data_IF_503259366898
#
_entry.id   IF_503259366898
#
_cell.length_a   1.000
_cell.length_b   1.000
_cell.length_c   1.000
_cell.angle_alpha   90.00
_cell.angle_beta   90.00
_cell.angle_gamma   90.00
#
_symmetry.space_group_name_H-M   'P 1'
#
loop_
_entity.id
_entity.type
_entity.pdbx_description
1 polymer ?
#
# COMPACT_ATOMS: atom_id res chain seq x y z
N UNK A 1 2.09 -12.53 36.42
CA UNK A 1 2.96 -11.16 35.86
C UNK A 1 2.15 -11.34 34.52
N UNK A 2 1.41 -10.24 33.95
CA UNK A 2 1.21 -10.33 32.42
C UNK A 2 2.91 -10.36 32.04
N UNK A 3 2.81 -11.21 30.82
CA UNK A 3 3.55 -11.38 30.07
C UNK A 3 3.27 -10.68 28.77
N UNK A 4 3.98 -9.46 28.73
CA UNK A 4 3.59 -8.60 27.75
C UNK A 4 4.48 -9.20 26.44
N UNK A 5 3.23 -9.66 25.33
CA UNK A 5 3.88 -10.68 24.32
C UNK A 5 4.54 -9.20 23.24
N UNK A 6 5.23 -9.62 23.11
CA UNK A 6 5.87 -8.33 22.05
C UNK A 6 5.83 -9.00 20.76
N UNK A 7 5.24 -8.56 19.43
CA UNK A 7 4.61 -8.29 18.39
C UNK A 7 5.12 -7.59 17.27
N UNK A 8 6.13 -8.70 16.31
CA UNK A 8 6.57 -8.13 15.03
C UNK A 8 5.92 -7.73 13.89
N UNK A 9 5.76 -6.38 13.20
CA UNK A 9 4.18 -6.30 12.18
C UNK A 9 5.55 -6.29 10.93
N UNK A 10 5.12 -7.38 10.13
CA UNK A 10 5.66 -7.04 8.65
C UNK A 10 4.87 -6.24 7.91
N UNK A 11 4.61 -5.44 6.82
CA UNK A 11 4.29 -5.02 5.91
C UNK A 11 5.35 -4.64 4.81
N UNK A 12 5.22 -4.46 3.41
CA UNK A 12 5.66 -4.40 2.11
C UNK A 12 5.13 -3.64 1.38
N UNK A 13 5.67 -2.50 0.87
CA UNK A 13 5.13 -1.68 -0.08
C UNK A 13 5.70 -2.24 -1.09
N UNK A 14 4.75 -2.34 -2.12
CA UNK A 14 4.79 -1.78 -3.28
C UNK A 14 4.37 -1.16 -4.71
N UNK A 15 5.47 -0.07 -5.18
CA UNK A 15 4.71 1.00 -6.16
C UNK A 15 5.91 1.07 -7.28
N UNK A 16 4.85 1.25 -8.44
CA UNK A 16 6.14 1.03 -9.89
C UNK A 16 5.72 2.38 -9.89
N UNK A 17 5.23 3.63 -10.31
CA UNK A 17 5.40 4.47 -11.45
C UNK A 17 5.32 4.03 -13.08
N UNK A 18 4.23 4.53 -13.71
CA UNK A 18 4.21 4.66 -15.18
C UNK A 18 5.56 5.53 -15.38
N UNK A 19 6.67 5.44 -16.27
CA UNK A 19 7.59 6.04 -17.01
C UNK A 19 6.98 6.21 -18.44
N UNK A 20 7.27 7.40 -18.06
CA UNK A 20 7.33 8.72 -19.22
C UNK A 20 8.35 8.44 -20.25
N UNK A 21 8.44 8.73 -21.66
CA UNK A 21 8.78 8.75 -22.72
C UNK A 21 9.56 10.22 -22.74
N UNK A 22 10.66 9.98 -23.99
CA UNK A 22 10.74 11.54 -23.60
C UNK A 22 9.98 12.50 -24.84
N UNK A 23 9.34 13.24 -24.24
CA UNK A 23 8.16 14.58 -24.43
C UNK A 23 9.33 15.46 -25.25
N UNK A 24 8.86 15.43 -26.59
CA UNK A 24 9.49 17.25 -26.92
C UNK A 24 8.72 17.97 -27.35
N UNK A 25 9.29 19.30 -27.62
CA UNK A 25 8.05 20.72 -27.35
C UNK A 25 7.25 20.13 -28.98
N UNK A 26 7.62 19.65 -30.39
CA UNK A 26 6.98 19.53 -31.14
C UNK A 26 5.95 18.27 -31.36
N UNK A 27 6.05 17.59 -29.86
CA UNK A 27 4.87 16.67 -29.50
C UNK A 27 4.04 17.00 -28.74
N UNK A 28 3.61 18.64 -28.43
CA UNK A 28 2.80 18.99 -27.92
C UNK A 28 1.44 19.47 -28.68
N UNK A 29 0.39 19.22 -28.74
CA UNK A 29 -1.05 19.06 -29.38
C UNK A 29 -1.17 17.86 -30.26
N UNK A 30 0.25 17.53 -30.96
CA UNK A 30 -0.02 16.35 -32.09
C UNK A 30 0.63 14.99 -31.34
N UNK A 31 1.14 14.83 -29.77
CA UNK A 31 1.12 13.63 -29.67
C UNK A 31 0.31 13.21 -28.27
N UNK A 32 -0.51 12.58 -28.22
CA UNK A 32 -1.02 12.27 -26.61
C UNK A 32 -0.41 10.86 -25.72
N UNK A 33 0.22 10.39 -26.30
CA UNK A 33 1.18 9.02 -26.09
C UNK A 33 2.49 9.32 -25.27
N UNK A 34 2.24 9.58 -23.58
CA UNK A 34 3.49 9.92 -22.74
C UNK A 34 4.01 8.55 -22.77
N UNK A 35 3.58 7.62 -22.47
CA UNK A 35 4.62 6.13 -21.51
C UNK A 35 4.89 5.99 -22.47
N UNK A 36 6.75 5.15 -21.69
CA UNK A 36 7.78 4.15 -22.20
C UNK A 36 6.98 3.14 -21.65
N UNK A 37 6.15 2.43 -23.01
CA UNK A 37 5.73 0.84 -22.67
C UNK A 37 6.73 -0.20 -22.31
N UNK A 38 8.13 0.01 -23.75
CA UNK A 38 8.92 -0.45 -23.39
C UNK A 38 9.97 -0.77 -21.99
N UNK A 39 10.02 0.43 -21.81
CA UNK A 39 10.53 0.50 -20.45
C UNK A 39 10.22 0.04 -19.19
N UNK A 40 8.55 0.44 -19.26
CA UNK A 40 7.69 -0.12 -18.30
C UNK A 40 7.65 -1.62 -18.23
N UNK A 41 7.59 -2.33 -19.02
CA UNK A 41 7.71 -3.58 -19.28
C UNK A 41 8.59 -4.14 -19.07
N UNK A 42 10.17 -3.92 -19.82
CA UNK A 42 11.41 -4.32 -19.06
C UNK A 42 11.49 -4.83 -18.31
N UNK A 43 11.30 -3.37 -17.64
CA UNK A 43 11.50 -3.26 -15.94
C UNK A 43 10.64 -4.07 -15.01
N UNK A 44 9.37 -3.76 -15.41
CA UNK A 44 8.09 -4.87 -14.68
C UNK A 44 8.13 -6.62 -14.37
N UNK A 45 9.29 -6.72 -15.86
CA UNK A 45 9.38 -8.24 -15.79
C UNK A 45 10.44 -8.66 -15.24
N UNK A 46 11.48 -8.11 -15.04
CA UNK A 46 12.63 -8.11 -14.56
C UNK A 46 12.40 -7.69 -12.67
N UNK A 47 11.29 -7.14 -12.52
CA UNK A 47 11.07 -7.12 -10.92
C UNK A 47 10.45 -8.23 -10.60
N UNK A 48 9.13 -8.77 -11.34
CA UNK A 48 8.13 -9.73 -11.01
C UNK A 48 9.33 -10.89 -10.30
N UNK A 49 10.69 -11.23 -11.68
CA UNK A 49 10.72 -12.53 -11.86
C UNK A 49 11.81 -13.09 -10.69
N UNK A 50 12.31 -11.58 -10.29
CA UNK A 50 13.82 -11.04 -9.44
C UNK A 50 13.22 -11.35 -7.93
N UNK A 51 12.13 -10.21 -7.60
CA UNK A 51 11.08 -9.85 -6.60
C UNK A 51 9.90 -10.21 -6.29
N UNK A 52 9.01 -10.11 -6.87
CA UNK A 52 7.89 -10.08 -6.75
C UNK A 52 7.50 -11.80 -6.39
N UNK A 53 7.69 -12.61 -7.47
CA UNK A 53 7.30 -13.76 -7.40
C UNK A 53 8.49 -14.86 -6.49
N UNK A 54 9.61 -14.37 -6.36
CA UNK A 54 10.33 -15.34 -4.80
C UNK A 54 9.88 -14.77 -4.07
N UNK A 55 9.65 -13.74 -3.65
CA UNK A 55 8.98 -13.26 -1.97
C UNK A 55 7.96 -13.59 -1.69
N UNK A 56 7.01 -13.46 -2.72
CA UNK A 56 5.29 -14.46 -2.69
C UNK A 56 5.85 -15.82 -1.93
N UNK A 57 6.58 -16.26 -3.04
CA UNK A 57 6.62 -18.00 -2.38
C UNK A 57 7.12 -18.05 -1.21
N UNK A 58 8.28 -17.19 -0.84
CA UNK A 58 8.75 -17.38 0.07
C UNK A 58 7.50 -17.30 1.38
N UNK A 59 7.21 -15.97 1.10
CA UNK A 59 5.63 -15.71 2.25
C UNK A 59 5.21 -16.84 2.24
N UNK A 60 4.32 -17.45 1.14
CA UNK A 60 3.29 -18.47 1.23
C UNK A 60 4.09 -19.65 2.16
N UNK A 61 5.46 -20.05 2.01
CA UNK A 61 6.01 -21.32 2.26
C UNK A 61 6.09 -20.77 3.79
N UNK A 62 6.62 -19.89 4.61
CA UNK A 62 6.50 -18.92 5.95
C UNK A 62 5.36 -19.60 6.41
N UNK A 63 4.04 -19.15 5.76
CA UNK A 63 2.60 -19.32 6.20
C UNK A 63 2.16 -20.96 6.16
N UNK A 64 2.74 -21.23 5.32
CA UNK A 64 2.32 -22.83 5.62
C UNK A 64 3.34 -23.17 6.51
N UNK A 65 4.57 -23.39 6.58
CA UNK A 65 5.57 -24.05 8.12
C UNK A 65 4.95 -23.34 9.33
N UNK A 66 4.64 -22.26 9.48
CA UNK A 66 3.89 -21.88 10.99
C UNK A 66 2.59 -22.23 11.16
N UNK A 67 2.12 -22.96 10.42
CA UNK A 67 0.36 -23.92 10.60
C UNK A 67 -0.55 -22.18 10.26
N UNK A 68 -0.17 -21.16 9.78
CA UNK A 68 -1.13 -19.97 9.60
C UNK A 68 -1.25 -19.21 10.98
N UNK A 69 0.46 -18.71 11.70
CA UNK A 69 1.02 -18.02 12.65
C UNK A 69 1.19 -16.86 12.35
N UNK A 70 2.46 -16.99 11.09
CA UNK A 70 2.68 -15.87 10.35
C UNK A 70 2.04 -15.20 9.60
N UNK A 71 1.80 -13.96 9.64
CA UNK A 71 0.80 -12.97 9.51
C UNK A 71 1.46 -11.90 8.69
N UNK A 72 1.26 -11.45 7.38
CA UNK A 72 2.03 -10.18 6.51
C UNK A 72 0.68 -9.20 6.12
N UNK A 73 0.97 -8.09 5.87
CA UNK A 73 0.58 -6.83 5.30
C UNK A 73 1.32 -6.48 3.86
N UNK A 74 0.60 -5.93 2.54
CA UNK A 74 0.85 -5.57 1.98
C UNK A 74 -0.09 -4.28 0.92
N UNK A 75 1.21 -3.16 0.73
CA UNK A 75 0.74 -2.01 0.88
C UNK A 75 0.84 -1.95 -0.75
N UNK A 76 0.14 -1.60 -1.90
CA UNK A 76 0.22 -2.18 -3.47
C UNK A 76 -0.36 -1.07 -4.29
N UNK A 77 0.34 0.09 -4.43
CA UNK A 77 -0.31 1.17 -5.08
C UNK A 77 -1.14 0.84 -6.44
N UNK A 78 -2.29 1.34 -6.70
CA UNK A 78 -2.97 1.01 -7.95
C UNK A 78 -2.50 1.12 -9.44
N UNK A 79 -1.37 1.68 -9.37
CA UNK A 79 -0.17 1.97 -10.64
C UNK A 79 0.31 1.05 -10.69
N UNK A 80 0.73 0.25 -9.96
CA UNK A 80 1.98 -0.85 -9.70
C UNK A 80 0.93 -2.41 -10.13
N UNK A 81 -0.40 -1.90 -9.30
CA UNK A 81 -1.41 -2.84 -9.91
C UNK A 81 -2.23 -2.87 -11.24
N UNK A 82 -2.33 -1.71 -12.09
CA UNK A 82 -2.45 -1.48 -13.30
C UNK A 82 -1.33 -2.47 -14.48
N UNK A 83 -0.02 -1.89 -13.82
CA UNK A 83 0.93 -2.50 -14.85
C UNK A 83 0.64 -4.07 -14.58
N UNK A 84 1.01 -4.52 -13.07
CA UNK A 84 0.71 -6.31 -12.91
C UNK A 84 -0.08 -6.75 -13.70
N UNK A 85 -1.63 -6.03 -14.27
CA UNK A 85 -2.60 -6.63 -15.40
C UNK A 85 -2.30 -6.96 -16.60
N UNK A 86 -1.27 -5.49 -16.54
CA UNK A 86 -1.06 -5.03 -17.91
C UNK A 86 0.16 -5.93 -18.46
N UNK A 87 1.20 -6.07 -17.63
CA UNK A 87 2.94 -6.80 -18.21
C UNK A 87 2.75 -8.28 -17.55
N UNK A 88 2.39 -8.76 -15.87
CA UNK A 88 3.20 -9.57 -15.31
C UNK A 88 1.69 -9.91 -14.52
N UNK A 89 0.44 -10.71 -14.93
CA UNK A 89 -0.54 -11.25 -14.32
C UNK A 89 -0.75 -12.32 -13.72
N UNK A 90 0.62 -13.09 -14.04
CA UNK A 90 0.79 -13.99 -12.51
C UNK A 90 1.61 -13.06 -11.06
N UNK A 91 2.07 -12.02 -11.64
CA UNK A 91 2.08 -11.90 -10.12
C UNK A 91 0.64 -10.85 -9.44
N UNK A 92 -0.39 -10.72 -10.01
CA UNK A 92 -1.88 -10.51 -9.50
C UNK A 92 -2.42 -12.27 -8.50
N UNK A 93 -2.04 -13.70 -9.98
CA UNK A 93 -2.24 -14.59 -9.25
C UNK A 93 -1.27 -14.97 -8.18
N UNK A 94 -0.52 -14.72 -8.15
CA UNK A 94 0.40 -15.34 -6.64
C UNK A 94 -0.18 -14.26 -5.35
N UNK A 95 -0.20 -13.04 -5.89
CA UNK A 95 -1.05 -11.94 -4.53
C UNK A 95 -2.58 -12.66 -4.49
N UNK A 96 -3.41 -13.35 -5.59
CA UNK A 96 -5.22 -14.13 -5.22
C UNK A 96 -4.20 -15.46 -4.26
N UNK A 97 -3.54 -16.00 -4.56
CA UNK A 97 -3.29 -17.50 -3.67
C UNK A 97 -3.00 -17.13 -2.39
N UNK A 98 -1.95 -15.71 -1.97
CA UNK A 98 -1.81 -15.43 -1.25
C UNK A 98 -2.92 -14.64 0.02
N UNK A 99 -3.86 -14.24 -1.06
CA UNK A 99 -4.96 -13.66 -0.10
C UNK A 99 -6.26 -14.80 0.14
N UNK A 100 -6.21 -16.31 -0.22
CA UNK A 100 -6.56 -16.98 -0.26
C UNK A 100 -6.34 -17.87 0.60
N UNK A 101 -5.40 -17.30 1.36
CA UNK A 101 -4.56 -18.20 2.82
C UNK A 101 -4.94 -17.72 4.10
N UNK A 102 -6.03 -16.10 4.13
CA UNK A 102 -6.33 -15.67 5.05
C UNK A 102 -5.16 -15.42 6.61
N UNK A 103 -3.73 -15.29 5.52
CA UNK A 103 -3.06 -14.71 6.63
C UNK A 103 -2.19 -13.19 6.20
N UNK A 104 -2.84 -12.41 5.37
CA UNK A 104 -2.33 -11.34 4.18
C UNK A 104 -3.35 -10.79 4.68
N UNK A 105 -2.95 -9.32 5.16
CA UNK A 105 -3.62 -8.01 4.92
C UNK A 105 -3.21 -6.89 3.49
N UNK A 106 -4.50 -6.77 2.74
CA UNK A 106 -3.67 -5.71 1.72
C UNK A 106 -4.61 -4.33 2.68
N UNK A 107 -3.49 -3.46 2.73
CA UNK A 107 -3.70 -2.17 3.04
C UNK A 107 -3.99 -1.33 1.96
N UNK A 108 -5.05 -0.46 2.11
CA UNK A 108 -5.28 0.72 1.47
C UNK A 108 -4.43 1.74 1.51
N UNK A 109 -4.23 2.84 0.16
CA UNK A 109 -3.46 4.19 -0.18
C UNK A 109 -3.81 4.53 -1.06
N UNK A 110 -3.32 5.62 -1.52
CA UNK A 110 -3.86 6.60 -2.53
C UNK A 110 -3.32 5.98 -3.74
N UNK A 111 -4.38 5.74 -4.78
CA UNK A 111 -4.61 5.02 -5.99
C UNK A 111 -2.75 5.24 -6.66
N UNK A 112 -2.68 6.47 -6.87
CA UNK A 112 -1.60 7.10 -7.93
C UNK A 112 -0.30 7.30 -6.79
N UNK A 113 -0.19 7.07 -5.99
CA UNK A 113 0.77 7.15 -4.61
C UNK A 113 1.41 8.83 -4.50
N UNK A 114 -0.46 9.37 -4.36
CA UNK A 114 -0.01 10.76 -4.45
C UNK A 114 -0.01 11.60 -3.04
N UNK A 115 0.46 12.68 -3.20
CA UNK A 115 0.29 13.45 -1.90
C UNK A 115 -0.98 14.39 -1.90
N UNK A 116 -2.23 13.96 -2.33
CA UNK A 116 -3.34 14.70 -2.54
C UNK A 116 -3.56 14.76 -0.66
N UNK A 117 -3.21 13.91 0.47
CA UNK A 117 -3.78 14.30 1.11
C UNK A 117 -3.80 15.46 1.85
N UNK A 118 -2.47 16.29 1.44
CA UNK A 118 -2.35 17.67 2.05
C UNK A 118 -2.43 18.44 1.17
N UNK A 119 -3.41 18.76 -0.26
CA UNK A 119 -3.46 19.30 -0.88
C UNK A 119 -4.66 19.61 -1.50
N UNK A 120 -5.49 18.51 -1.49
CA UNK A 120 -7.05 17.89 -2.13
C UNK A 120 -7.83 16.94 -1.63
N UNK A 121 -8.56 17.67 -0.34
CA UNK A 121 -9.32 16.33 0.44
C UNK A 121 -9.93 15.10 -0.55
N UNK A 122 -11.23 16.01 -1.46
CA UNK A 122 -11.99 15.43 -2.26
C UNK A 122 -11.04 14.22 -3.49
N UNK A 123 -9.77 14.90 -3.51
CA UNK A 123 -8.90 14.04 -4.42
C UNK A 123 -8.48 13.12 -3.77
N UNK A 124 -8.36 13.00 -2.61
CA UNK A 124 -7.31 12.00 -1.58
C UNK A 124 -8.54 10.84 -1.96
N UNK A 125 -10.05 11.50 -1.21
CA UNK A 125 -10.99 10.44 -1.14
C UNK A 125 -11.38 9.39 -1.94
N UNK A 126 -11.18 10.43 -3.40
CA UNK A 126 -11.31 9.88 -4.87
C UNK A 126 -10.30 8.79 -4.66
N UNK A 127 -9.09 8.87 -4.86
CA UNK A 127 -7.91 7.70 -5.17
C UNK A 127 -8.16 6.70 -3.85
N UNK A 128 -8.29 7.06 -2.55
CA UNK A 128 -8.36 5.71 -2.06
C UNK A 128 -9.72 4.89 -1.94
N UNK A 129 -10.68 5.51 -2.89
CA UNK A 129 -12.01 4.51 -2.69
C UNK A 129 -11.55 3.82 -4.25
N UNK A 130 -10.50 4.08 -5.34
CA UNK A 130 -10.91 3.72 -6.55
C UNK A 130 -9.23 2.42 -6.02
N UNK A 131 -9.04 2.70 -5.01
CA UNK A 131 -7.53 1.76 -4.90
C UNK A 131 -8.44 1.20 -4.15
N UNK A 132 -9.31 1.17 -3.25
CA UNK A 132 -10.43 0.01 -2.33
C UNK A 132 -10.86 -1.19 -3.08
N UNK A 133 -11.61 -0.40 -4.06
CA UNK A 133 -12.40 -0.80 -4.91
C UNK A 133 -11.55 -1.43 -6.02
N UNK A 134 -10.63 -1.41 -6.53
CA UNK A 134 -9.16 -1.99 -6.97
C UNK A 134 -9.23 -3.53 -6.02
N UNK A 135 -8.44 -2.86 -5.34
CA UNK A 135 -7.72 -3.69 -3.97
C UNK A 135 -9.14 -5.03 -3.70
N UNK A 136 -10.37 -5.44 -3.90
CA UNK A 136 -11.56 -5.45 -3.51
C UNK A 136 -11.89 -6.28 -4.67
N UNK A 137 -11.84 -6.29 -5.93
CA UNK A 137 -11.47 -6.33 -7.57
C UNK A 137 -10.29 -8.05 -7.95
N UNK A 138 -9.77 -6.78 -7.22
CA UNK A 138 -8.41 -8.12 -7.80
C UNK A 138 -8.20 -9.33 -6.89
N UNK A 139 -8.83 -9.12 -5.38
CA UNK A 139 -8.28 -10.22 -4.31
C UNK A 139 -9.47 -10.63 -3.17
N UNK A 140 -10.58 -9.93 -3.81
CA UNK A 140 -11.27 -9.95 -2.70
C UNK A 140 -12.05 -9.69 -1.36
N UNK A 141 -10.84 -9.35 -1.08
CA UNK A 141 -10.49 -8.50 0.32
C UNK A 141 -10.85 -6.85 0.37
N UNK A 142 -11.48 -6.59 1.69
CA UNK A 142 -11.74 -5.30 1.67
C UNK A 142 -10.72 -4.40 2.74
N UNK A 143 -9.86 -3.59 2.48
CA UNK A 143 -8.62 -3.02 3.00
C UNK A 143 -9.46 -2.35 4.55
N UNK A 144 -9.10 -2.60 6.06
CA UNK A 144 -9.18 -2.21 7.05
C UNK A 144 -8.49 -1.35 7.48
N UNK A 145 -7.22 -1.35 7.08
CA UNK A 145 -6.16 -0.46 7.73
C UNK A 145 -4.96 0.61 6.25
N UNK A 146 -5.25 1.79 6.73
CA UNK A 146 -5.06 2.87 5.76
C UNK A 146 -3.24 2.77 5.81
N UNK A 147 -2.67 3.53 4.81
CA UNK A 147 -1.13 3.78 4.85
C UNK A 147 -0.94 4.98 4.07
N UNK A 148 -0.85 6.03 4.36
CA UNK A 148 -0.26 7.26 3.31
C UNK A 148 0.71 7.18 2.60
N UNK A 149 0.65 8.14 1.75
CA UNK A 149 2.05 8.17 0.79
C UNK A 149 3.39 9.06 1.79
N UNK A 150 4.27 8.43 1.35
CA UNK A 150 5.62 9.23 2.63
C UNK A 150 5.32 8.69 4.04
N UNK A 151 4.21 7.87 4.63
CA UNK A 151 3.58 8.05 5.75
C UNK A 151 2.96 9.33 6.07
N UNK A 152 3.08 10.50 5.52
CA UNK A 152 2.35 11.56 5.96
C UNK A 152 0.97 11.52 6.77
N UNK A 153 1.52 12.11 7.94
CA UNK A 153 0.41 12.17 8.91
C UNK A 153 -0.14 14.07 9.63
N UNK A 154 -1.00 13.85 10.00
CA UNK A 154 -1.95 15.21 10.87
C UNK A 154 -3.05 14.67 11.08
N UNK A 155 -3.76 15.33 12.39
CA UNK A 155 -5.02 15.37 13.05
C UNK A 155 -6.05 15.62 11.27
N UNK A 156 -6.23 16.35 10.97
CA UNK A 156 -6.82 16.36 9.12
C UNK A 156 -6.80 15.09 8.55
N UNK A 157 -5.43 14.56 8.03
CA UNK A 157 -5.71 13.15 7.39
C UNK A 157 -5.98 12.13 8.29
N UNK A 158 -5.98 12.37 9.67
CA UNK A 158 -6.73 11.47 9.91
C UNK A 158 -8.34 11.54 10.39
N UNK A 159 -8.69 12.56 10.63
CA UNK A 159 -10.39 12.90 9.84
C UNK A 159 -10.39 11.95 8.74
N UNK A 160 -9.76 12.73 7.98
CA UNK A 160 -10.30 11.76 6.34
C UNK A 160 -10.60 10.40 6.14
N UNK A 161 -9.44 9.85 7.01
CA UNK A 161 -9.12 8.72 6.95
C UNK A 161 -9.88 7.66 7.59
N UNK A 162 -10.35 8.42 8.61
CA UNK A 162 -11.82 7.60 9.86
C UNK A 162 -13.13 7.97 9.15
N UNK A 163 -13.17 9.10 8.08
CA UNK A 163 -14.79 9.02 7.59
C UNK A 163 -14.83 8.05 6.54
N UNK A 164 -13.15 7.65 5.68
CA UNK A 164 -13.46 7.08 4.91
C UNK A 164 -13.99 4.91 5.43
N UNK A 165 -13.98 5.17 6.61
CA UNK A 165 -14.28 3.93 7.59
C UNK A 165 -13.47 2.72 7.86
N UNK A 166 -11.96 3.43 7.78
CA UNK A 166 -10.39 2.75 8.27
C UNK A 166 -10.80 2.44 9.91
N UNK A 167 -9.98 1.27 10.34
CA UNK A 167 -10.12 1.13 11.67
C UNK A 167 -8.59 1.10 12.50
N UNK A 168 -7.52 1.36 11.53
CA UNK A 168 -6.28 1.72 11.96
C UNK A 168 -5.26 2.33 10.81
N UNK A 169 -4.21 3.35 10.43
CA UNK A 169 -3.62 3.87 10.12
C UNK A 169 -2.48 3.94 10.10
N UNK A 170 -1.02 3.09 9.15
CA UNK A 170 0.58 3.72 9.37
C UNK A 170 0.48 4.95 9.27
N UNK A 171 1.76 5.25 10.15
CA UNK A 171 1.88 6.68 9.75
C UNK A 171 3.72 6.74 10.35
N UNK A 172 3.83 7.95 10.02
CA UNK A 172 5.67 7.97 10.75
C UNK A 172 5.57 8.15 12.14
N UNK A 173 6.73 7.72 12.44
CA UNK A 173 6.72 8.01 14.21
C UNK A 173 7.48 9.54 14.61
N UNK A 174 7.30 10.36 13.96
CA UNK A 174 8.15 11.98 14.35
C UNK A 174 8.69 12.12 15.66
N UNK A 175 10.03 11.96 15.62
CA UNK A 175 10.76 12.46 17.16
C UNK A 175 10.28 13.31 17.73
N UNK A 176 9.61 14.51 16.77
CA UNK A 176 9.51 15.91 17.85
C UNK A 176 8.48 15.67 18.20
N UNK A 177 7.53 15.09 18.01
CA UNK A 177 5.93 14.88 18.12
C UNK A 177 5.51 13.94 19.48
N UNK A 178 6.63 12.74 19.16
CA UNK A 178 6.49 11.92 19.99
C UNK A 178 7.70 12.21 21.49
N UNK A 179 8.27 13.19 21.30
CA UNK A 179 9.05 13.24 22.82
C UNK A 179 9.93 11.83 22.98
N UNK A 180 9.62 11.54 24.15
CA UNK A 180 10.56 10.51 24.86
C UNK A 180 9.62 9.50 24.77
N UNK A 181 8.28 9.73 24.07
CA UNK A 181 7.40 8.11 23.56
C UNK A 181 8.35 6.80 22.95
N UNK A 182 8.01 5.58 23.09
CA UNK A 182 8.56 4.74 22.54
C UNK A 182 7.28 4.73 21.46
N UNK A 183 7.90 4.53 19.54
CA UNK A 183 7.31 4.51 18.59
C UNK A 183 6.98 2.56 18.85
N UNK A 184 6.98 1.80 19.32
CA UNK A 184 6.69 0.66 19.51
C UNK A 184 5.74 0.48 20.02
N UNK A 185 4.78 1.61 20.50
CA UNK A 185 3.15 1.37 21.07
C UNK A 185 2.21 1.54 19.82
N UNK A 186 0.85 0.99 19.96
CA UNK A 186 -0.24 1.11 19.41
C UNK A 186 -0.64 2.46 19.88
N UNK A 187 -0.80 3.45 19.08
CA UNK A 187 -1.62 4.62 19.50
C UNK A 187 -2.66 5.12 18.62
N UNK A 188 -3.41 6.17 19.14
CA UNK A 188 -4.35 6.25 18.38
C UNK A 188 -4.91 7.87 18.20
N UNK A 189 -5.60 8.35 17.05
CA UNK A 189 -5.52 9.72 16.80
C UNK A 189 -6.43 10.76 17.93
N UNK A 190 -5.90 11.61 17.68
CA UNK A 190 -5.68 12.52 19.01
C UNK A 190 -7.41 13.46 18.88
N UNK A 191 -8.06 12.92 17.45
CA UNK A 191 -9.35 13.74 17.54
C UNK A 191 -10.60 12.53 16.99
N UNK A 192 -9.75 11.24 16.39
CA UNK A 192 -10.33 9.92 16.31
C UNK A 192 -9.96 8.91 17.21
N UNK A 193 -10.12 8.56 18.35
CA UNK A 193 -9.33 8.10 19.01
C UNK A 193 -10.07 6.44 18.97
N UNK A 194 -10.62 6.33 18.00
CA UNK A 194 -11.33 4.87 17.56
C UNK A 194 -10.04 4.46 16.17
N UNK A 195 -9.82 5.44 15.94
CA UNK A 195 -8.85 5.27 14.50
C UNK A 195 -7.77 4.81 15.12
N UNK A 196 -6.90 3.64 14.94
CA UNK A 196 -5.56 3.15 15.92
C UNK A 196 -4.15 3.39 14.93
N UNK A 197 -2.89 4.35 15.55
CA UNK A 197 -2.24 4.32 14.84
C UNK A 197 -0.88 3.70 14.68
N UNK A 198 -0.33 3.09 14.05
CA UNK A 198 0.90 2.33 14.26
C UNK A 198 2.14 2.79 13.06
N UNK A 199 2.87 3.27 14.19
CA UNK A 199 4.15 4.08 14.20
C UNK A 199 5.57 3.55 13.24
N UNK A 200 6.04 3.75 12.50
CA UNK A 200 7.68 3.39 11.69
C UNK A 200 8.04 4.18 12.17
#
# INVERSE_FOLDING_TARGET
EERYMKTICFYFQIHQPFRLRRYRFFDIGNNHYYYDDFQNEEIFHRISEKCYLPANRAIMEMIRKSGGKFKVAFSISGTALEQMEIYAPEVIDSFRELAGLGCVEFLAETYAHSLASIGDPEEFKAQVRMHTEKVKALFGVEPKVFRNTELIYSDDISELVYELGFEGMLTEGAKHVLGWKSPNYVYASAIRPQLKLLLK
#
